data_IF_329044215601
#
_entry.id   IF_329044215601
#
_cell.length_a   1.000
_cell.length_b   1.000
_cell.length_c   1.000
_cell.angle_alpha   90.00
_cell.angle_beta   90.00
_cell.angle_gamma   90.00
#
_symmetry.space_group_name_H-M   'P 1'
#
loop_
_entity.id
_entity.type
_entity.pdbx_description
1 polymer ?
#
# COMPACT_ATOMS: atom_id res chain seq x y z
N UNK A 1 -9.38 15.62 34.29
CA UNK A 1 -8.11 14.45 34.41
C UNK A 1 -7.79 13.94 33.35
N UNK A 2 -7.12 14.04 32.32
CA UNK A 2 -6.80 12.42 31.49
C UNK A 2 -6.70 10.92 32.13
N UNK A 3 -7.48 10.19 31.75
CA UNK A 3 -7.51 8.84 32.15
C UNK A 3 -5.88 8.19 31.72
N UNK A 4 -4.96 8.14 32.39
CA UNK A 4 -3.48 7.81 32.19
C UNK A 4 -3.77 6.15 32.55
N UNK A 5 -3.69 5.38 31.00
CA UNK A 5 -3.32 4.33 31.32
C UNK A 5 -1.91 3.78 30.69
N UNK A 6 -1.09 2.96 31.66
CA UNK A 6 -0.04 2.58 31.69
C UNK A 6 -0.25 0.80 30.90
N UNK A 7 1.10 0.64 29.93
CA UNK A 7 0.75 -0.39 29.24
C UNK A 7 2.40 -0.86 29.13
N UNK A 8 2.44 -2.18 29.73
CA UNK A 8 4.01 -2.69 29.83
C UNK A 8 4.48 -3.54 28.53
N UNK A 9 5.43 -3.05 28.21
CA UNK A 9 6.22 -3.15 26.47
C UNK A 9 6.89 -4.55 26.72
N UNK A 10 7.37 -4.95 25.64
CA UNK A 10 8.46 -5.92 25.90
C UNK A 10 9.66 -4.90 25.65
N UNK A 11 10.61 -5.28 25.79
CA UNK A 11 12.42 -5.05 25.72
C UNK A 11 12.74 -4.98 24.41
N UNK A 12 12.22 -5.87 23.53
CA UNK A 12 12.36 -6.23 22.25
C UNK A 12 11.26 -4.82 21.08
N UNK A 13 10.34 -4.82 21.55
CA UNK A 13 9.35 -3.54 21.08
C UNK A 13 9.81 -2.38 21.87
N UNK A 14 10.42 -1.85 22.57
CA UNK A 14 10.98 -1.11 22.91
C UNK A 14 12.44 -0.56 22.31
N UNK A 15 13.04 -1.83 22.13
CA UNK A 15 14.38 -1.52 21.35
C UNK A 15 14.12 -0.80 19.98
N UNK A 16 12.78 -1.61 19.41
CA UNK A 16 12.63 -1.14 17.79
C UNK A 16 11.95 0.25 17.88
N UNK A 17 11.49 0.76 18.82
CA UNK A 17 10.95 2.20 18.76
C UNK A 17 11.98 3.16 18.89
N UNK A 18 13.21 3.04 20.37
CA UNK A 18 14.30 3.79 19.95
C UNK A 18 15.11 3.51 18.79
N UNK A 19 14.92 2.34 17.90
CA UNK A 19 15.88 2.21 16.91
C UNK A 19 15.37 3.42 15.34
N UNK A 20 13.89 2.83 15.62
CA UNK A 20 12.86 4.42 14.61
C UNK A 20 13.15 6.15 15.12
N UNK A 21 13.36 6.16 16.31
CA UNK A 21 13.18 7.30 16.77
C UNK A 21 14.41 7.77 16.77
N UNK A 22 16.03 6.83 16.50
CA UNK A 22 17.07 7.53 16.21
C UNK A 22 17.49 7.45 14.69
N UNK A 23 16.09 6.93 13.60
CA UNK A 23 16.78 6.92 12.36
C UNK A 23 15.65 8.35 11.94
N UNK A 24 14.48 9.01 12.83
CA UNK A 24 13.64 9.77 12.70
C UNK A 24 14.35 11.31 13.02
N UNK A 25 15.14 10.48 14.14
CA UNK A 25 16.27 11.97 14.34
C UNK A 25 17.17 12.31 13.32
N UNK A 26 17.61 11.61 12.55
CA UNK A 26 18.87 11.48 11.90
C UNK A 26 18.23 12.50 10.92
N UNK A 27 16.96 12.09 10.21
CA UNK A 27 16.25 12.40 9.43
C UNK A 27 16.25 13.67 9.38
N UNK A 28 15.46 14.58 10.41
CA UNK A 28 15.18 15.80 11.20
C UNK A 28 16.11 16.13 11.57
N UNK A 29 17.60 15.79 11.51
CA UNK A 29 18.91 16.75 12.38
C UNK A 29 18.54 17.13 13.74
N UNK A 30 17.46 16.76 14.70
CA UNK A 30 17.09 17.05 15.81
C UNK A 30 16.38 15.83 17.03
N UNK A 31 16.83 16.11 17.81
CA UNK A 31 16.12 14.70 18.99
C UNK A 31 14.86 14.47 18.93
N UNK A 32 14.33 12.94 18.63
CA UNK A 32 12.91 12.83 18.61
C UNK A 32 12.79 11.93 19.78
N UNK A 33 11.17 12.44 20.31
CA UNK A 33 10.70 11.34 21.79
C UNK A 33 10.25 10.22 21.08
N UNK A 34 10.34 8.92 21.84
CA UNK A 34 9.41 8.07 21.87
C UNK A 34 8.01 7.62 21.51
N UNK A 35 7.06 9.25 21.88
CA UNK A 35 5.72 9.88 21.55
C UNK A 35 5.74 10.33 19.98
N UNK A 36 6.60 11.13 19.72
CA UNK A 36 7.13 11.66 18.31
C UNK A 36 6.99 10.05 17.26
N UNK A 37 7.64 9.50 17.30
CA UNK A 37 7.87 8.01 17.15
C UNK A 37 6.83 6.72 16.70
N UNK A 38 6.17 7.28 18.27
CA UNK A 38 4.86 6.29 17.92
C UNK A 38 4.00 7.36 17.26
N UNK A 39 3.78 8.48 16.81
CA UNK A 39 2.83 9.25 15.65
C UNK A 39 3.06 9.05 15.15
N UNK A 40 4.32 8.93 14.23
CA UNK A 40 4.60 8.95 13.09
C UNK A 40 4.60 7.18 12.45
N UNK A 41 4.66 6.25 12.95
CA UNK A 41 4.16 5.26 12.51
C UNK A 41 2.68 4.80 12.53
N UNK A 42 1.81 5.81 13.63
CA UNK A 42 0.12 5.83 12.99
C UNK A 42 0.05 6.61 11.76
N UNK A 43 0.38 7.61 11.90
CA UNK A 43 0.34 8.74 10.88
C UNK A 43 0.85 7.78 9.15
N UNK A 44 1.66 7.38 9.41
CA UNK A 44 2.28 6.00 8.36
C UNK A 44 1.20 5.15 7.49
N UNK A 45 0.81 4.50 9.26
CA UNK A 45 -0.32 3.50 9.10
C UNK A 45 -1.96 3.82 8.05
N UNK A 46 -1.80 5.22 8.77
CA UNK A 46 -3.20 5.90 8.17
C UNK A 46 -2.77 6.60 6.82
N UNK A 47 -1.66 6.76 5.97
CA UNK A 47 -1.04 6.98 5.14
C UNK A 47 -1.37 5.81 4.56
N UNK A 48 -0.74 4.36 4.39
CA UNK A 48 -0.88 3.40 3.68
C UNK A 48 -1.94 3.20 3.82
N UNK A 49 -2.99 3.36 4.65
CA UNK A 49 -4.86 2.59 4.37
C UNK A 49 -5.50 3.20 3.43
N UNK A 50 -4.86 4.73 3.52
CA UNK A 50 -5.58 5.27 2.27
C UNK A 50 -5.28 5.25 0.93
N UNK A 51 -4.12 4.84 0.60
CA UNK A 51 -3.35 4.59 -0.72
C UNK A 51 -4.06 3.57 -1.40
N UNK A 52 -3.82 2.30 0.13
CA UNK A 52 -4.34 1.37 -0.41
C UNK A 52 -5.84 1.19 -0.97
N UNK A 53 -6.84 2.46 -0.59
CA UNK A 53 -8.15 2.64 -0.55
C UNK A 53 -8.18 3.34 -1.78
N UNK A 54 -7.28 3.71 -2.44
CA UNK A 54 -7.39 4.94 -3.48
C UNK A 54 -6.45 4.27 -4.64
N UNK A 55 -5.99 3.17 -4.63
CA UNK A 55 -6.30 1.89 -5.95
C UNK A 55 -7.79 1.60 -5.66
N UNK A 56 -8.55 2.52 -6.36
CA UNK A 56 -9.66 2.38 -7.06
C UNK A 56 -9.84 1.09 -8.11
N UNK A 57 -9.52 0.26 -8.15
CA UNK A 57 -9.10 -1.23 -9.38
C UNK A 57 -10.61 -0.65 -10.64
N UNK A 58 -11.60 0.11 -9.81
CA UNK A 58 -12.91 0.32 -11.00
C UNK A 58 -12.66 1.37 -12.49
N UNK A 59 -11.41 2.45 -12.19
CA UNK A 59 -10.93 3.08 -13.69
C UNK A 59 -10.31 2.20 -14.60
N UNK A 60 -8.96 1.74 -14.01
CA UNK A 60 -8.77 0.79 -15.09
C UNK A 60 -9.20 -0.47 -15.36
N UNK A 61 -9.45 -1.33 -14.58
CA UNK A 61 -10.75 -2.37 -14.32
C UNK A 61 -11.63 -1.98 -15.68
N UNK A 62 -12.34 -0.70 -15.40
CA UNK A 62 -13.45 -0.33 -16.98
C UNK A 62 -12.67 -0.36 -18.12
N UNK A 63 -11.35 1.03 -18.05
CA UNK A 63 -10.81 0.63 -19.09
C UNK A 63 -10.25 -0.66 -20.08
N UNK A 64 -10.24 -1.62 -19.24
CA UNK A 64 -9.60 -3.13 -19.52
C UNK A 64 -10.64 -3.16 -20.09
N UNK A 65 -11.72 -3.62 -19.56
CA UNK A 65 -13.24 -4.12 -19.88
C UNK A 65 -13.47 -3.76 -20.96
N UNK A 66 -13.43 -2.33 -21.67
CA UNK A 66 -13.78 -1.33 -22.51
C UNK A 66 -13.08 -1.98 -23.78
N UNK A 67 -11.53 -1.80 -23.40
CA UNK A 67 -10.42 -2.58 -24.37
C UNK A 67 -10.86 -3.85 -25.03
N UNK A 68 -11.34 -4.79 -24.10
CA UNK A 68 -11.59 -5.98 -24.75
C UNK A 68 -13.04 -6.38 -25.04
N UNK A 69 -14.20 -5.57 -24.57
CA UNK A 69 -15.37 -5.42 -25.63
C UNK A 69 -15.36 -4.93 -26.60
N UNK A 70 -14.23 -4.09 -27.21
CA UNK A 70 -14.18 -3.29 -28.22
C UNK A 70 -14.21 -4.45 -29.32
N UNK A 71 -15.03 -4.16 -29.98
CA UNK A 71 -15.03 -5.22 -31.34
C UNK A 71 -14.25 -4.29 -32.72
N UNK A 72 -13.36 -5.18 -33.16
CA UNK A 72 -12.72 -4.51 -34.25
C UNK A 72 -13.69 -4.75 -35.34
N UNK A 73 -13.81 -3.70 -36.18
CA UNK A 73 -14.74 -3.70 -38.08
C UNK A 73 -13.26 -4.31 -38.38
N UNK A 74 -13.60 -5.94 -39.47
CA UNK A 74 -13.09 -6.79 -39.63
C UNK A 74 -12.84 -7.70 -38.54
N UNK A 75 -12.75 -7.93 -38.00
CA UNK A 75 -12.20 -9.14 -36.60
C UNK A 75 -13.56 -10.03 -36.67
N UNK A 76 -13.22 -10.80 -37.37
CA UNK A 76 -14.25 -12.50 -37.02
C UNK A 76 -14.05 -13.49 -36.09
N UNK A 77 -15.25 -14.32 -36.15
CA UNK A 77 -15.05 -15.87 -35.60
C UNK A 77 -13.60 -16.14 -36.39
N UNK A 78 -13.29 -16.54 -37.32
CA UNK A 78 -11.88 -16.75 -38.13
C UNK A 78 -11.08 -16.19 -37.70
N UNK A 79 -10.36 -15.34 -37.68
CA UNK A 79 -9.09 -15.03 -36.74
C UNK A 79 -8.86 -15.45 -35.39
N UNK A 80 -10.24 -16.24 -34.71
CA UNK A 80 -9.38 -17.17 -33.77
C UNK A 80 -9.30 -18.45 -34.25
N UNK A 81 -9.54 -18.56 -35.49
CA UNK A 81 -8.64 -20.19 -35.72
C UNK A 81 -6.91 -20.46 -36.16
N UNK A 82 -6.77 -19.33 -36.02
CA UNK A 82 -4.84 -19.69 -36.27
C UNK A 82 -4.17 -19.99 -35.04
N UNK A 83 -4.67 -20.07 -34.49
CA UNK A 83 -3.58 -20.91 -33.45
C UNK A 83 -4.63 -22.15 -32.80
N UNK A 84 -4.03 -23.25 -33.71
CA UNK A 84 -3.70 -24.88 -32.84
C UNK A 84 -3.17 -24.92 -31.56
N UNK A 85 -3.37 -24.85 -30.71
CA UNK A 85 -3.16 -25.33 -29.84
C UNK A 85 -2.64 -26.44 -29.45
N UNK A 86 -2.58 -27.46 -30.23
CA UNK A 86 -1.71 -28.55 -30.48
C UNK A 86 -0.32 -28.60 -30.88
N UNK A 87 0.28 -27.19 -31.42
CA UNK A 87 1.98 -27.39 -32.16
C UNK A 87 2.50 -26.44 -30.68
N UNK A 88 2.19 -26.98 -29.21
CA UNK A 88 3.00 -26.89 -28.00
C UNK A 88 3.49 -28.17 -27.39
#
# INVERSE_FOLDING_TARGET
MSKNTTIKVSKNTLKKIHKLAGEIAAEKGRRVTLEEALIHLLDENELKKTEMKSHKPDEERKKLLSLLEMKIEGAGPEDFKEYDFNDL
#
